data_IF_859025115347
#
_entry.id   IF_859025115347
#
_cell.length_a   1.000
_cell.length_b   1.000
_cell.length_c   1.000
_cell.angle_alpha   90.00
_cell.angle_beta   90.00
_cell.angle_gamma   90.00
#
_symmetry.space_group_name_H-M   'P 1'
#
loop_
_entity.id
_entity.type
_entity.pdbx_description
1 polymer ?
#
# COMPACT_ATOMS: atom_id res chain seq x y z
N UNK A 1 -21.06 -23.20 26.73
CA UNK A 1 -19.71 -23.44 25.97
C UNK A 1 -19.51 -23.61 24.81
N UNK A 2 -20.25 -22.70 23.74
CA UNK A 2 -20.41 -23.57 22.39
C UNK A 2 -20.48 -22.13 21.53
N UNK A 3 -20.00 -21.35 22.16
CA UNK A 3 -20.22 -19.80 21.33
C UNK A 3 -18.82 -19.29 20.49
N UNK A 4 -18.09 -20.17 21.51
CA UNK A 4 -16.51 -19.56 21.20
C UNK A 4 -15.89 -21.01 20.28
N UNK A 5 -16.46 -21.51 19.62
CA UNK A 5 -15.98 -21.90 18.58
C UNK A 5 -16.22 -21.68 17.13
N UNK A 6 -17.12 -20.84 16.25
CA UNK A 6 -17.52 -20.45 15.60
C UNK A 6 -16.61 -18.95 15.23
N UNK A 7 -16.40 -18.36 16.88
CA UNK A 7 -15.37 -16.88 16.91
C UNK A 7 -14.11 -17.19 16.34
N UNK A 8 -13.67 -18.08 16.64
CA UNK A 8 -12.31 -19.08 15.97
C UNK A 8 -12.34 -19.48 14.69
N UNK A 9 -13.41 -19.82 14.11
CA UNK A 9 -13.50 -20.61 12.71
C UNK A 9 -13.57 -19.42 11.57
N UNK A 10 -14.15 -18.23 12.40
CA UNK A 10 -14.20 -17.03 11.56
C UNK A 10 -13.12 -16.04 11.39
N UNK A 11 -12.31 -15.84 12.66
CA UNK A 11 -11.18 -15.54 12.62
C UNK A 11 -10.12 -16.15 11.75
N UNK A 12 -9.92 -17.87 12.11
CA UNK A 12 -9.34 -18.53 11.08
C UNK A 12 -9.80 -18.50 9.62
N UNK A 13 -10.68 -18.22 9.38
CA UNK A 13 -11.29 -18.53 7.95
C UNK A 13 -11.00 -16.80 7.72
N UNK A 14 -10.99 -15.49 8.47
CA UNK A 14 -10.40 -14.26 7.51
C UNK A 14 -9.02 -14.50 7.55
N UNK A 15 -8.17 -14.85 8.72
CA UNK A 15 -7.00 -14.82 8.41
C UNK A 15 -6.36 -15.68 7.06
N UNK A 16 -6.97 -16.72 6.80
CA UNK A 16 -6.72 -18.05 6.05
C UNK A 16 -6.95 -17.03 4.61
N UNK A 17 -8.16 -16.25 4.24
CA UNK A 17 -8.46 -15.83 2.86
C UNK A 17 -7.98 -14.42 3.40
N UNK A 18 -7.17 -13.47 3.88
CA UNK A 18 -6.35 -12.59 4.15
C UNK A 18 -4.83 -12.77 2.98
N UNK A 19 -4.47 -14.56 4.10
CA UNK A 19 -3.00 -14.50 3.69
C UNK A 19 -3.34 -15.45 1.99
N UNK A 20 -4.31 -16.24 1.64
CA UNK A 20 -4.21 -16.94 0.32
C UNK A 20 -4.27 -16.05 -0.37
N UNK A 21 -5.30 -14.51 -0.24
CA UNK A 21 -5.51 -13.14 -1.35
C UNK A 21 -4.14 -12.63 -1.67
N UNK A 22 -3.33 -12.61 -0.22
CA UNK A 22 -2.11 -11.79 -0.16
C UNK A 22 -0.82 -12.80 -0.58
N UNK A 23 -1.24 -13.76 -0.77
CA UNK A 23 0.20 -14.97 -1.13
C UNK A 23 -0.26 -14.90 -3.48
N UNK A 24 -1.29 -14.66 -3.73
CA UNK A 24 -1.64 -14.98 -5.16
C UNK A 24 -1.54 -13.38 -5.49
N UNK A 25 -1.75 -12.44 -4.81
CA UNK A 25 -1.26 -10.93 -4.95
C UNK A 25 0.46 -10.85 -5.16
N UNK A 26 0.77 -11.59 -3.99
CA UNK A 26 2.57 -11.73 -4.55
C UNK A 26 3.25 -11.88 -5.23
N UNK A 27 2.45 -12.98 -5.96
CA UNK A 27 3.11 -14.31 -7.42
C UNK A 27 2.70 -13.63 -8.11
N UNK A 28 1.81 -12.31 -7.84
CA UNK A 28 1.57 -11.59 -9.38
C UNK A 28 2.48 -10.16 -9.23
N UNK A 29 3.15 -9.79 -7.91
CA UNK A 29 3.64 -8.95 -7.85
C UNK A 29 5.45 -9.18 -8.20
N UNK A 30 5.59 -10.23 -7.81
CA UNK A 30 6.63 -11.09 -8.70
C UNK A 30 6.92 -11.37 -9.92
N UNK A 31 5.85 -11.41 -10.64
CA UNK A 31 6.24 -11.65 -12.21
C UNK A 31 5.92 -10.57 -13.05
N UNK A 32 5.77 -9.53 -12.08
CA UNK A 32 5.41 -8.04 -12.98
C UNK A 32 6.44 -7.17 -12.69
N UNK A 33 6.94 -6.97 -13.72
CA UNK A 33 7.87 -5.46 -13.64
C UNK A 33 7.36 -3.73 -13.48
N UNK A 34 5.70 -4.12 -12.75
CA UNK A 34 5.04 -3.39 -12.17
C UNK A 34 6.23 -3.17 -10.86
N UNK A 35 7.16 -1.99 -10.64
CA UNK A 35 7.74 -1.76 -9.87
C UNK A 35 7.26 -0.65 -8.74
N UNK A 36 6.84 -1.37 -7.21
CA UNK A 36 6.19 -1.11 -6.56
C UNK A 36 5.47 0.19 -6.22
N UNK A 37 6.53 1.36 -6.68
CA UNK A 37 5.45 3.26 -7.18
C UNK A 37 4.67 2.59 -8.17
N UNK A 38 4.03 1.73 -9.05
CA UNK A 38 2.87 1.48 -9.99
C UNK A 38 1.93 0.67 -9.18
N UNK A 39 1.93 0.14 -7.66
CA UNK A 39 0.97 -0.22 -7.62
C UNK A 39 0.47 0.62 -6.69
N UNK A 40 1.46 1.39 -5.74
CA UNK A 40 0.96 2.58 -4.83
C UNK A 40 0.13 3.56 -5.75
N UNK A 41 0.63 3.72 -7.16
CA UNK A 41 -0.21 4.43 -7.66
C UNK A 41 -1.53 4.49 -8.28
N UNK A 42 -1.30 2.63 -8.46
CA UNK A 42 -3.06 2.28 -8.97
C UNK A 42 -3.68 2.93 -7.67
N UNK A 43 -3.31 2.01 -6.49
CA UNK A 43 -4.24 1.89 -5.40
C UNK A 43 -4.67 3.61 -4.64
N UNK A 44 -3.82 4.83 -4.84
CA UNK A 44 -4.12 6.05 -4.85
C UNK A 44 -4.85 6.52 -6.17
N UNK A 45 -4.47 6.38 -7.54
CA UNK A 45 -5.94 6.61 -8.23
C UNK A 45 -7.30 5.69 -7.99
N UNK A 46 -6.94 4.61 -7.51
CA UNK A 46 -8.27 3.71 -7.04
C UNK A 46 -9.50 4.55 -5.89
N UNK A 47 -8.12 5.22 -4.60
CA UNK A 47 -8.79 5.89 -3.74
C UNK A 47 -9.09 7.10 -4.11
N UNK A 48 -8.39 8.00 -5.38
CA UNK A 48 -8.74 9.28 -5.47
C UNK A 48 -10.42 9.47 -6.26
N UNK A 49 -10.39 10.99 -6.79
CA UNK A 49 -11.54 11.17 -7.11
C UNK A 49 -12.16 10.36 -8.79
N UNK A 50 -11.37 9.41 -9.25
CA UNK A 50 -11.90 8.64 -10.83
C UNK A 50 -11.72 7.27 -10.19
N UNK A 51 -11.95 6.90 -8.75
CA UNK A 51 -11.97 5.57 -8.21
C UNK A 51 -13.13 6.03 -7.38
N UNK A 52 -12.86 5.38 -6.01
CA UNK A 52 -13.99 5.17 -5.30
C UNK A 52 -14.35 6.41 -4.81
N UNK A 53 -13.70 7.53 -4.91
CA UNK A 53 -13.74 9.24 -4.72
C UNK A 53 -14.06 9.27 -2.80
N UNK A 54 -12.92 8.50 -2.29
CA UNK A 54 -12.79 8.21 -0.60
C UNK A 54 -11.70 9.75 -0.42
N UNK A 55 -10.74 9.70 -0.96
CA UNK A 55 -9.98 10.94 -0.65
C UNK A 55 -9.67 12.07 -2.12
N UNK A 56 -10.21 13.57 -1.86
CA UNK A 56 -9.71 14.25 -3.05
C UNK A 56 -8.36 15.12 -2.71
N UNK A 57 -7.60 14.83 -3.34
CA UNK A 57 -6.26 15.32 -2.94
C UNK A 57 -5.68 15.96 -4.15
N UNK A 58 -6.16 16.89 -4.65
CA UNK A 58 -5.65 18.01 -5.89
C UNK A 58 -4.13 18.16 -5.86
N UNK A 59 -3.74 18.42 -6.91
CA UNK A 59 -1.97 18.76 -7.18
C UNK A 59 -1.53 19.46 -6.52
N UNK A 60 -2.51 20.76 -5.73
CA UNK A 60 -1.82 21.76 -4.63
C UNK A 60 -2.39 21.97 -3.62
N UNK A 61 -2.58 20.83 -3.01
CA UNK A 61 -2.61 20.40 -1.43
C UNK A 61 -1.19 20.83 -0.74
N UNK A 62 -1.37 21.45 0.09
CA UNK A 62 -0.31 21.99 1.06
C UNK A 62 0.06 21.05 1.71
N UNK A 63 -0.45 19.64 1.93
CA UNK A 63 -0.56 18.14 2.61
C UNK A 63 0.59 17.84 1.87
N UNK A 64 0.32 17.59 0.51
CA UNK A 64 1.18 16.84 -0.47
C UNK A 64 2.38 16.99 -0.68
N UNK A 65 2.51 18.78 -0.80
CA UNK A 65 3.57 19.03 -0.64
C UNK A 65 4.97 19.52 0.24
N UNK A 66 4.06 19.11 1.57
CA UNK A 66 4.84 18.91 3.12
C UNK A 66 5.06 17.40 2.85
N UNK A 67 4.43 16.55 2.51
CA UNK A 67 4.99 15.04 2.68
C UNK A 67 5.87 14.98 1.18
N UNK A 68 5.54 15.31 0.62
CA UNK A 68 6.18 15.27 -1.20
C UNK A 68 7.84 15.78 -0.61
N UNK A 69 8.13 17.12 -0.08
CA UNK A 69 9.38 17.37 0.36
C UNK A 69 10.14 16.69 1.42
N UNK A 70 9.25 16.45 2.03
CA UNK A 70 9.71 15.78 2.96
C UNK A 70 10.38 14.26 2.94
N UNK A 71 9.28 13.23 2.30
CA UNK A 71 9.83 11.94 1.55
C UNK A 71 11.21 12.08 0.90
N UNK A 72 11.28 13.16 -0.31
CA UNK A 72 12.28 13.38 -1.41
C UNK A 72 13.68 14.05 -1.00
N UNK A 73 13.28 14.79 0.15
CA UNK A 73 15.04 15.01 1.20
C UNK A 73 15.54 13.40 1.66
N UNK A 74 14.68 13.15 2.10
CA UNK A 74 14.76 11.95 3.06
C UNK A 74 15.19 11.21 2.10
N UNK A 75 14.34 10.54 0.64
CA UNK A 75 15.18 9.48 -0.16
C UNK A 75 16.68 9.87 -0.58
N UNK A 76 16.81 11.34 -0.70
CA UNK A 76 17.78 12.07 -1.58
C UNK A 76 18.98 11.51 -0.46
N UNK A 77 18.62 11.71 0.69
CA UNK A 77 19.79 11.66 1.68
C UNK A 77 20.03 10.36 2.21
N UNK A 78 19.04 9.39 2.05
CA UNK A 78 19.55 8.09 2.22
C UNK A 78 20.16 7.57 0.95
N UNK A 79 19.81 7.70 -0.21
CA UNK A 79 20.55 7.66 -1.48
C UNK A 79 22.13 8.27 -1.20
N UNK A 80 22.23 9.41 -0.48
CA UNK A 80 23.82 9.77 -0.19
C UNK A 80 24.74 8.98 0.71
N UNK A 81 24.23 8.52 1.59
CA UNK A 81 24.12 7.44 2.65
C UNK A 81 24.69 6.17 2.03
N UNK A 82 23.65 5.71 1.08
CA UNK A 82 24.23 4.31 0.51
C UNK A 82 25.36 4.41 -0.57
N UNK A 83 25.60 5.59 -0.90
CA UNK A 83 26.62 5.89 -1.57
C UNK A 83 28.23 6.12 -1.29
N UNK A 84 28.43 4.59 -1.31
CA UNK A 84 30.03 4.69 -0.71
C UNK A 84 31.02 4.46 -1.96
N UNK A 85 31.66 5.37 -1.97
CA UNK A 85 32.79 5.62 -2.74
C UNK A 85 34.31 4.89 -1.96
#
# INVERSE_FOLDING_TARGET
>A
MERQLPDFILVFGIIAVVLTVTALASGLVERSPLSFHLMFLGLGFLLGGRGFDVLEVGPHSPVLEVVATLTLTLVLFLDAVKLQI
#
